data_IF_238561429062
#
_entry.id   IF_238561429062
#
_cell.length_a   1.000
_cell.length_b   1.000
_cell.length_c   1.000
_cell.angle_alpha   90.00
_cell.angle_beta   90.00
_cell.angle_gamma   90.00
#
_symmetry.space_group_name_H-M   'P 1'
#
loop_
_entity.id
_entity.type
_entity.pdbx_description
1 polymer ?
#
# COMPACT_ATOMS: atom_id res chain seq x y z
N UNK A 1 14.60 16.07 14.99
CA UNK A 1 14.56 16.55 13.35
C UNK A 1 13.84 15.71 12.61
N UNK A 2 12.99 16.09 11.47
CA UNK A 2 12.38 15.48 10.42
C UNK A 2 13.28 16.06 8.91
N UNK A 3 13.83 15.19 8.21
CA UNK A 3 14.35 15.16 7.38
C UNK A 3 13.47 15.33 6.08
N UNK A 4 13.05 16.45 5.13
CA UNK A 4 12.37 16.20 4.01
C UNK A 4 12.76 16.11 2.58
N UNK A 5 12.76 15.33 2.06
CA UNK A 5 13.17 15.24 0.07
C UNK A 5 12.28 15.24 -0.75
N UNK A 6 11.79 15.87 -1.85
CA UNK A 6 11.22 15.28 -2.27
C UNK A 6 11.44 14.61 -3.94
N UNK A 7 10.90 13.00 -3.82
CA UNK A 7 11.29 12.15 -4.63
C UNK A 7 10.75 12.69 -6.42
N UNK A 8 9.22 12.36 -6.14
CA UNK A 8 8.49 12.96 -7.32
C UNK A 8 8.03 13.84 -7.22
N UNK A 9 7.81 14.90 -8.62
CA UNK A 9 6.93 16.20 -8.59
C UNK A 9 6.25 16.36 -9.92
N UNK A 10 4.94 16.72 -9.65
CA UNK A 10 3.97 16.51 -10.67
C UNK A 10 4.56 17.97 -12.14
N UNK A 11 4.78 17.44 -13.28
CA UNK A 11 5.05 18.14 -14.01
C UNK A 11 6.19 17.35 -14.46
N UNK A 12 7.19 16.95 -13.76
CA UNK A 12 8.25 16.34 -14.04
C UNK A 12 8.42 14.93 -15.23
N UNK A 13 9.05 14.59 -16.18
CA UNK A 13 9.48 13.62 -16.67
C UNK A 13 8.23 13.47 -17.77
N UNK A 14 7.61 14.67 -17.79
CA UNK A 14 6.26 14.62 -19.03
C UNK A 14 4.94 13.77 -18.10
N UNK A 15 4.86 13.85 -17.04
CA UNK A 15 3.61 13.19 -16.48
C UNK A 15 2.92 13.97 -15.69
N UNK A 16 2.01 14.16 -15.45
CA UNK A 16 0.98 15.05 -14.77
C UNK A 16 1.24 14.83 -13.55
N UNK A 17 1.32 13.61 -12.96
CA UNK A 17 0.77 13.91 -11.31
C UNK A 17 1.96 12.37 -10.96
N UNK A 18 2.48 12.24 -9.66
CA UNK A 18 2.83 10.87 -9.07
C UNK A 18 2.07 10.58 -7.98
N UNK A 19 1.31 9.24 -8.34
CA UNK A 19 0.39 9.18 -6.82
C UNK A 19 0.75 7.56 -6.34
N UNK A 20 0.51 7.39 -5.10
CA UNK A 20 0.44 6.36 -4.38
C UNK A 20 1.85 5.31 -4.20
N UNK A 21 2.05 6.59 -2.94
CA UNK A 21 3.44 6.13 -2.82
C UNK A 21 3.83 4.73 -2.01
N UNK A 22 4.47 3.84 -2.41
CA UNK A 22 4.75 2.11 -1.63
C UNK A 22 5.84 2.66 -1.34
N UNK A 23 7.09 1.95 -0.57
CA UNK A 23 8.02 1.84 0.20
C UNK A 23 8.95 0.62 0.25
N UNK A 24 9.85 -0.08 0.39
CA UNK A 24 10.62 -1.11 0.98
C UNK A 24 11.70 -1.04 1.32
N UNK A 25 12.12 -1.58 2.30
CA UNK A 25 13.52 -1.53 2.57
C UNK A 25 14.10 -3.01 2.52
N UNK A 26 15.03 -2.74 1.63
CA UNK A 26 15.70 -4.33 1.41
C UNK A 26 16.51 -4.86 2.66
N UNK A 27 16.92 -6.11 2.48
CA UNK A 27 17.90 -6.93 3.26
C UNK A 27 18.79 -6.29 3.39
N UNK A 28 19.44 -6.04 1.80
CA UNK A 28 20.88 -5.33 1.86
C UNK A 28 20.89 -3.61 2.27
N UNK A 29 19.34 -2.60 2.75
CA UNK A 29 19.70 -1.76 3.31
C UNK A 29 18.96 -0.73 2.07
N UNK A 30 18.78 -1.60 0.91
CA UNK A 30 18.36 -0.67 -0.28
C UNK A 30 17.06 -0.04 -0.18
N UNK A 31 16.88 1.44 0.13
CA UNK A 31 15.39 2.08 -0.26
C UNK A 31 14.93 1.85 -1.26
N UNK A 32 13.79 1.33 -1.29
CA UNK A 32 13.15 1.32 -2.90
C UNK A 32 11.57 2.00 -2.70
N UNK A 33 12.04 3.11 -3.60
CA UNK A 33 10.76 4.20 -3.49
C UNK A 33 9.47 3.88 -4.65
N UNK A 34 8.34 3.10 -4.68
CA UNK A 34 7.83 3.33 -5.58
C UNK A 34 6.37 4.40 -5.84
N UNK A 35 5.67 4.71 -7.31
CA UNK A 35 4.79 5.44 -7.03
C UNK A 35 4.32 5.06 -8.94
N UNK A 36 2.97 5.28 -8.62
CA UNK A 36 2.34 5.49 -9.77
C UNK A 36 2.88 7.10 -10.68
N UNK A 37 2.92 6.92 -12.07
CA UNK A 37 3.35 8.25 -12.93
C UNK A 37 2.19 8.13 -14.10
N UNK A 38 1.11 9.27 -13.28
CA UNK A 38 0.37 9.35 -14.48
C UNK A 38 0.17 10.04 -15.37
N UNK A 39 -0.28 9.60 -16.17
CA UNK A 39 0.45 10.68 -17.85
C UNK A 39 -0.23 11.99 -17.77
N UNK A 40 -1.63 12.35 -18.05
CA UNK A 40 -2.67 13.07 -18.49
C UNK A 40 -3.73 13.92 -17.27
N UNK A 41 -3.35 13.47 -16.15
CA UNK A 41 -4.02 13.74 -15.16
C UNK A 41 -4.07 13.14 -13.64
N UNK A 42 -4.62 13.50 -12.46
CA UNK A 42 -4.64 12.69 -11.11
C UNK A 42 -5.99 11.89 -11.33
N UNK A 43 -6.31 11.54 -12.39
CA UNK A 43 -7.32 10.61 -12.04
C UNK A 43 -6.94 9.14 -12.37
N UNK A 44 -7.51 7.99 -11.57
CA UNK A 44 -7.59 6.72 -11.61
C UNK A 44 -7.54 5.43 -12.63
N UNK A 45 -7.88 6.42 -13.66
CA UNK A 45 -7.80 5.56 -14.99
C UNK A 45 -6.98 6.49 -16.00
N UNK A 46 -6.94 5.83 -16.97
CA UNK A 46 -5.52 5.78 -18.19
C UNK A 46 -4.35 5.53 -18.39
N UNK A 47 -3.84 6.41 -19.20
CA UNK A 47 -2.31 5.67 -19.17
C UNK A 47 -1.77 5.99 -17.95
N UNK A 48 -1.19 5.04 -17.23
CA UNK A 48 -0.50 5.00 -15.48
C UNK A 48 0.76 3.91 -15.54
N UNK A 49 1.90 4.21 -15.69
CA UNK A 49 2.94 3.43 -15.50
C UNK A 49 3.53 3.77 -14.03
N UNK A 50 4.35 2.47 -13.22
CA UNK A 50 4.81 2.62 -12.70
C UNK A 50 6.17 2.76 -12.63
N UNK A 51 6.77 3.55 -11.64
CA UNK A 51 7.99 4.10 -11.57
C UNK A 51 8.68 3.94 -10.10
N UNK A 52 10.41 3.92 -10.23
CA UNK A 52 10.66 3.55 -9.17
C UNK A 52 11.93 4.55 -8.97
N UNK A 53 12.24 5.03 -7.52
CA UNK A 53 13.80 5.13 -7.24
C UNK A 53 14.10 4.15 -6.53
N UNK A 54 15.55 3.95 -6.20
CA UNK A 54 16.33 3.43 -5.66
C UNK A 54 17.42 3.85 -4.69
N UNK A 55 17.51 3.73 -3.31
CA UNK A 55 18.36 4.47 -2.64
C UNK A 55 19.28 2.99 -2.27
N UNK A 56 20.90 3.29 -2.06
CA UNK A 56 21.82 2.43 -1.18
C UNK A 56 22.50 2.95 -0.32
N UNK A 57 21.96 3.97 0.12
CA UNK A 57 22.48 5.33 1.64
C UNK A 57 21.54 5.11 2.73
N UNK A 58 20.46 4.12 2.83
CA UNK A 58 19.30 4.83 3.62
C UNK A 58 18.22 5.94 3.22
N UNK A 59 18.35 5.94 2.13
CA UNK A 59 17.70 7.21 1.78
C UNK A 59 18.21 8.21 1.29
N UNK A 60 19.19 9.01 1.59
CA UNK A 60 20.38 10.26 2.08
C UNK A 60 20.30 10.72 0.48
N UNK A 61 20.73 9.65 -0.80
CA UNK A 61 20.89 10.06 -2.36
C UNK A 61 19.95 8.95 -2.93
N UNK A 62 19.91 9.19 -4.21
CA UNK A 62 18.50 8.80 -5.09
C UNK A 62 18.95 8.75 -6.04
N UNK A 63 19.15 7.24 -6.88
CA UNK A 63 19.31 7.08 -8.59
C UNK A 63 18.52 7.75 -9.27
N UNK A 64 18.44 8.39 -10.61
CA UNK A 64 17.46 8.74 -11.92
C UNK A 64 16.58 7.23 -11.73
N UNK A 65 15.29 7.82 -11.42
CA UNK A 65 14.00 7.33 -11.93
C UNK A 65 14.22 6.17 -12.89
N UNK A 66 13.61 5.40 -12.56
CA UNK A 66 13.50 3.78 -13.46
C UNK A 66 12.04 4.02 -13.46
N UNK A 67 11.54 3.34 -14.78
CA UNK A 67 9.90 3.17 -15.51
C UNK A 67 10.09 1.55 -15.48
N UNK A 68 9.50 1.22 -14.54
CA UNK A 68 9.33 -0.46 -13.70
C UNK A 68 8.64 -1.35 -14.20
N UNK A 69 7.18 -0.98 -14.88
CA UNK A 69 6.12 -1.38 -15.53
C UNK A 69 5.35 -0.18 -16.22
N UNK A 70 5.28 -0.93 -17.52
CA UNK A 70 4.14 0.06 -17.96
C UNK A 70 3.43 -0.85 -19.14
N UNK A 71 1.86 -0.73 -19.80
CA UNK A 71 1.82 -1.57 -20.67
C UNK A 71 0.70 -0.62 -21.62
N UNK A 72 1.33 -0.12 -22.54
CA UNK A 72 0.91 0.89 -23.57
C UNK A 72 0.26 2.14 -23.09
N UNK A 73 -1.31 2.25 -23.00
CA UNK A 73 -2.11 3.23 -22.79
C UNK A 73 -2.95 2.53 -21.07
N UNK A 74 -2.80 1.37 -20.77
CA UNK A 74 -3.42 1.06 -20.00
C UNK A 74 -2.95 1.28 -18.65
N UNK A 75 -3.39 1.10 -17.65
CA UNK A 75 -3.44 1.97 -16.34
C UNK A 75 -3.01 0.53 -15.72
N UNK A 76 -1.75 0.66 -14.95
CA UNK A 76 -0.77 -0.17 -13.65
C UNK A 76 -0.33 0.60 -12.76
N UNK A 77 -1.47 0.00 -11.71
CA UNK A 77 -1.42 0.77 -10.56
C UNK A 77 -1.28 -0.20 -9.29
N UNK A 78 -1.29 0.48 -8.13
CA UNK A 78 -1.46 -0.25 -7.04
C UNK A 78 0.01 -0.66 -6.15
N UNK A 79 1.38 -0.18 -6.71
CA UNK A 79 2.14 -0.95 -6.53
C UNK A 79 2.43 -1.67 -4.95
N UNK A 80 2.73 -2.81 -4.94
CA UNK A 80 2.53 -3.43 -3.45
C UNK A 80 3.79 -4.45 -3.25
N UNK A 81 4.57 -3.86 -2.58
CA UNK A 81 5.81 -4.74 -2.59
C UNK A 81 6.47 -5.80 -1.32
N UNK A 82 6.94 -6.64 -1.31
CA UNK A 82 7.66 -7.78 -0.08
C UNK A 82 8.52 -8.46 -0.87
N UNK A 83 9.87 -8.25 0.43
CA UNK A 83 10.81 -9.27 0.03
C UNK A 83 10.65 -10.15 1.05
N UNK A 84 10.87 -11.52 0.35
CA UNK A 84 10.93 -12.95 0.46
C UNK A 84 12.50 -13.04 1.28
N UNK A 85 12.46 -12.76 3.15
CA UNK A 85 13.72 -13.05 3.56
C UNK A 85 14.73 -13.74 3.53
N UNK A 86 14.02 -15.16 3.09
CA UNK A 86 14.33 -16.58 2.41
C UNK A 86 15.28 -16.71 1.63
N UNK A 87 14.74 -16.47 0.52
CA UNK A 87 15.20 -16.25 -0.77
C UNK A 87 16.20 -14.86 -1.31
N UNK A 88 15.70 -13.66 -0.89
CA UNK A 88 16.24 -12.28 -1.15
C UNK A 88 15.29 -11.86 -2.60
N UNK A 89 14.27 -12.83 -2.82
CA UNK A 89 13.17 -12.52 -4.30
C UNK A 89 12.80 -11.11 -3.55
N UNK A 90 12.43 -9.89 -4.12
CA UNK A 90 11.84 -8.85 -4.09
C UNK A 90 10.60 -9.16 -5.18
N UNK A 91 8.84 -9.53 -4.47
CA UNK A 91 7.89 -9.40 -5.18
C UNK A 91 7.16 -8.11 -4.73
N UNK A 92 6.83 -7.46 -6.21
CA UNK A 92 6.00 -6.56 -6.17
C UNK A 92 4.30 -6.37 -7.17
N UNK A 93 3.33 -6.80 -6.16
CA UNK A 93 1.70 -6.77 -6.54
C UNK A 93 1.51 -5.43 -7.18
N UNK A 94 1.00 -5.59 -8.60
CA UNK A 94 0.26 -4.79 -9.30
C UNK A 94 -1.18 -5.03 -9.88
N UNK A 95 -1.93 -3.80 -9.91
CA UNK A 95 -3.11 -3.93 -10.54
C UNK A 95 -3.24 -3.28 -12.19
N UNK A 96 -3.61 -4.23 -12.94
CA UNK A 96 -4.46 -3.37 -14.33
C UNK A 96 -5.53 -3.08 -14.89
N UNK A 97 -5.73 -2.38 -15.26
CA UNK A 97 -7.48 -2.10 -16.34
C UNK A 97 -6.86 -1.32 -17.59
N UNK A 98 -7.64 -1.79 -18.45
CA UNK A 98 -8.12 -0.56 -19.68
C UNK A 98 -7.42 0.81 -19.37
N UNK A 99 -7.23 1.46 -20.56
CA UNK A 99 -7.40 3.08 -20.45
C UNK A 99 -8.59 3.67 -20.23
N UNK A 100 -9.56 2.97 -20.69
CA UNK A 100 -10.73 3.65 -20.89
C UNK A 100 -11.44 2.59 -19.29
N UNK A 101 -11.08 1.78 -18.71
CA UNK A 101 -11.35 1.01 -17.68
C UNK A 101 -11.70 2.00 -16.41
N UNK A 102 -12.61 2.50 -16.40
CA UNK A 102 -12.91 3.38 -15.12
C UNK A 102 -13.49 2.59 -14.43
N UNK A 103 -13.30 3.15 -12.56
CA UNK A 103 -13.93 2.65 -11.63
C UNK A 103 -15.23 2.11 -11.77
N UNK A 104 -16.33 2.82 -12.38
CA UNK A 104 -17.65 2.51 -12.60
C UNK A 104 -18.02 1.55 -13.11
N UNK A 105 -17.31 1.40 -14.42
CA UNK A 105 -17.37 0.08 -15.41
C UNK A 105 -16.95 -0.88 -14.97
N UNK A 106 -15.55 -1.16 -14.06
CA UNK A 106 -15.20 -2.08 -13.32
C UNK A 106 -16.31 -3.10 -12.61
N UNK A 107 -16.78 -1.66 -11.29
CA UNK A 107 -17.62 -2.68 -10.48
C UNK A 107 -19.08 -2.63 -11.11
N UNK A 108 -19.96 -2.47 -12.52
CA UNK A 108 -20.82 -2.36 -13.16
C UNK A 108 -20.52 -3.75 -13.81
N UNK A 109 -19.32 -4.52 -13.55
CA UNK A 109 -18.79 -5.47 -14.29
C UNK A 109 -18.30 -5.83 -16.11
N UNK A 110 -18.54 -4.20 -16.42
CA UNK A 110 -18.42 -4.32 -17.72
C UNK A 110 -16.73 -4.09 -18.36
N UNK A 111 -15.61 -3.65 -17.23
CA UNK A 111 -14.33 -3.91 -17.31
C UNK A 111 -13.47 -4.74 -16.48
N UNK A 112 -12.36 -5.18 -16.99
CA UNK A 112 -11.19 -5.72 -15.67
C UNK A 112 -10.67 -5.13 -14.90
N UNK A 113 -10.52 -5.65 -14.00
CA UNK A 113 -9.25 -5.07 -12.77
C UNK A 113 -8.48 -6.45 -12.76
N UNK A 114 -6.97 -6.88 -13.16
CA UNK A 114 -6.37 -7.94 -13.11
C UNK A 114 -5.58 -7.71 -11.89
N UNK A 115 -5.05 -8.60 -11.44
CA UNK A 115 -3.90 -8.87 -10.16
C UNK A 115 -2.76 -9.69 -11.34
N UNK A 116 -2.05 -8.55 -10.87
CA UNK A 116 -0.37 -8.71 -11.69
C UNK A 116 0.69 -9.14 -10.41
N UNK A 117 2.03 -9.77 -10.71
CA UNK A 117 2.79 -9.85 -9.83
C UNK A 117 4.46 -9.49 -10.72
N UNK A 118 5.72 -9.19 -10.44
CA UNK A 118 6.84 -8.67 -10.82
C UNK A 118 7.49 -9.37 -9.99
N UNK A 119 8.57 -9.65 -10.46
CA UNK A 119 9.91 -9.87 -9.09
C UNK A 119 11.09 -9.27 -9.91
N UNK A 120 12.09 -9.11 -8.73
CA UNK A 120 13.52 -8.65 -8.40
C UNK A 120 14.65 -9.80 -8.00
N UNK A 121 15.05 -10.32 -8.39
CA UNK A 121 16.50 -11.17 -7.68
C UNK A 121 17.59 -10.68 -7.73
N UNK A 122 17.82 -9.45 -7.80
CA UNK A 122 18.92 -8.27 -8.37
C UNK A 122 18.91 -7.17 -6.81
N UNK A 123 18.13 -7.26 -5.94
CA UNK A 123 17.82 -6.23 -5.13
C UNK A 123 17.45 -4.81 -5.28
N UNK A 124 16.45 -4.65 -6.21
CA UNK A 124 15.82 -3.79 -7.50
C UNK A 124 16.07 -3.39 -8.40
N UNK A 125 17.25 -3.84 -8.89
CA UNK A 125 18.04 -3.19 -10.20
C UNK A 125 17.52 -3.86 -10.98
N UNK A 126 16.83 -4.89 -11.65
CA UNK A 126 16.39 -5.40 -12.50
C UNK A 126 14.91 -6.06 -11.96
N UNK A 127 13.79 -5.98 -13.03
CA UNK A 127 12.50 -6.95 -12.78
C UNK A 127 11.74 -7.90 -13.99
N UNK A 128 11.40 -8.36 -13.61
CA UNK A 128 10.66 -9.54 -14.40
C UNK A 128 9.58 -8.94 -15.18
N UNK A 129 9.43 -9.63 -16.10
CA UNK A 129 7.76 -9.44 -17.19
C UNK A 129 6.59 -9.46 -15.99
N UNK A 130 5.26 -8.83 -16.24
CA UNK A 130 4.20 -8.94 -15.19
C UNK A 130 3.83 -10.07 -15.45
N UNK A 131 3.38 -10.93 -14.96
CA UNK A 131 2.54 -11.92 -14.38
C UNK A 131 1.35 -11.84 -14.11
N UNK A 132 0.11 -12.27 -14.82
CA UNK A 132 -1.23 -12.21 -14.42
C UNK A 132 -1.32 -13.28 -13.66
N UNK A 133 -1.81 -13.35 -12.24
CA UNK A 133 -2.48 -14.14 -11.34
C UNK A 133 -3.75 -14.31 -10.44
N UNK A 134 -4.64 -13.44 -11.75
CA UNK A 134 -5.99 -13.42 -11.52
C UNK A 134 -6.73 -14.31 -11.45
N UNK A 135 -7.04 -15.16 -12.37
CA UNK A 135 -6.96 -16.50 -11.98
C UNK A 135 -7.38 -17.56 -10.74
N UNK A 136 -5.86 -17.21 -10.02
CA UNK A 136 -5.75 -17.60 -8.58
C UNK A 136 -5.97 -17.24 -7.72
N UNK A 137 -6.32 -15.69 -8.19
CA UNK A 137 -6.61 -14.66 -6.85
C UNK A 137 -8.12 -13.90 -6.44
N UNK A 138 -8.55 -13.83 -7.81
CA UNK A 138 -9.92 -13.02 -8.30
C UNK A 138 -10.86 -13.92 -8.53
N UNK A 139 -11.92 -14.27 -7.21
CA UNK A 139 -12.65 -14.72 -7.93
C UNK A 139 -14.12 -13.99 -8.84
N UNK A 140 -14.72 -14.89 -9.61
CA UNK A 140 -15.67 -14.62 -10.47
C UNK A 140 -16.50 -13.56 -10.47
N UNK A 141 -17.02 -13.40 -9.15
CA UNK A 141 -18.16 -12.39 -8.55
C UNK A 141 -17.45 -11.09 -8.35
N UNK A 142 -15.99 -11.28 -8.14
CA UNK A 142 -15.19 -9.75 -7.65
C UNK A 142 -15.13 -9.40 -9.46
N UNK A 143 -15.45 -7.71 -8.73
CA UNK A 143 -15.72 -7.20 -10.20
C UNK A 143 -14.28 -6.31 -9.85
N UNK A 144 -14.30 -5.18 -9.21
CA UNK A 144 -13.13 -3.94 -8.46
C UNK A 144 -12.18 -5.15 -7.31
N UNK A 145 -11.05 -4.91 -7.58
CA UNK A 145 -9.92 -5.51 -7.20
C UNK A 145 -9.34 -4.55 -6.67
N UNK A 146 -8.19 -4.46 -5.73
CA UNK A 146 -6.67 -3.77 -5.92
C UNK A 146 -5.81 -4.78 -4.67
N UNK A 147 -4.42 -4.68 -5.08
CA UNK A 147 -3.56 -5.40 -4.35
C UNK A 147 -2.81 -3.95 -3.91
N UNK A 148 -2.50 -4.36 -2.11
CA UNK A 148 -2.33 -2.89 -1.74
C UNK A 148 -3.10 -1.49 -1.87
N UNK A 149 -2.99 -0.33 -1.81
CA UNK A 149 -1.21 -0.21 -2.24
C UNK A 149 -0.63 0.22 -0.38
N UNK A 150 0.85 0.57 -0.56
CA UNK A 150 2.14 -0.11 0.36
C UNK A 150 2.52 -1.11 0.33
N UNK A 151 3.19 -1.80 1.29
CA UNK A 151 3.58 -3.40 1.16
C UNK A 151 2.87 -4.21 1.67
N UNK A 152 2.98 -4.88 1.80
CA UNK A 152 2.92 -6.35 1.58
C UNK A 152 4.00 -7.18 3.30
N UNK A 153 3.94 -8.01 3.75
CA UNK A 153 4.77 -8.73 5.17
C UNK A 153 5.22 -9.96 4.80
N UNK A 154 6.19 -10.69 4.88
CA UNK A 154 6.41 -11.89 5.24
C UNK A 154 6.39 -12.30 6.82
N UNK A 155 5.58 -13.44 7.21
CA UNK A 155 4.92 -13.64 8.70
C UNK A 155 6.47 -14.23 8.95
N UNK A 156 6.45 -14.55 10.32
CA UNK A 156 7.34 -15.29 10.52
C UNK A 156 7.13 -17.39 10.40
N UNK A 157 6.30 -17.30 9.68
CA UNK A 157 6.15 -18.44 9.64
C UNK A 157 6.50 -19.03 8.26
N UNK A 158 7.30 -17.83 7.46
CA UNK A 158 7.66 -17.66 6.12
C UNK A 158 6.60 -17.11 4.98
N UNK A 159 5.37 -17.15 5.39
CA UNK A 159 4.16 -16.58 4.37
C UNK A 159 4.16 -15.47 4.19
N UNK A 160 4.28 -15.32 2.72
CA UNK A 160 3.98 -13.78 2.26
C UNK A 160 2.66 -13.36 2.00
N UNK A 161 2.18 -12.64 2.80
CA UNK A 161 0.63 -12.30 3.13
C UNK A 161 0.72 -10.78 2.41
N UNK A 162 -0.27 -10.40 1.67
CA UNK A 162 -0.90 -9.28 0.98
C UNK A 162 -1.78 -8.71 1.21
N UNK A 163 -2.01 -7.67 1.87
CA UNK A 163 -3.40 -6.96 2.04
C UNK A 163 -3.79 -6.74 0.23
N UNK A 164 -5.46 -6.46 0.40
CA UNK A 164 -6.06 -6.60 -0.59
C UNK A 164 -7.42 -6.29 -0.45
N UNK A 165 -8.04 -5.42 -1.25
CA UNK A 165 -9.72 -5.26 -1.52
C UNK A 165 -10.37 -5.75 -2.40
N UNK A 166 -11.71 -6.38 -2.52
CA UNK A 166 -12.57 -6.19 -3.62
C UNK A 166 -13.91 -5.37 -3.77
N UNK A 167 -14.73 -5.61 -4.66
CA UNK A 167 -16.17 -5.38 -4.47
C UNK A 167 -16.96 -6.27 -5.51
N UNK A 168 -18.16 -6.85 -4.96
CA UNK A 168 -18.58 -7.89 -5.46
C UNK A 168 -20.07 -7.27 -6.18
N UNK A 169 -20.24 -7.99 -7.38
CA UNK A 169 -21.26 -7.58 -8.44
C UNK A 169 -22.48 -8.85 -7.51
N UNK A 170 -23.79 -7.96 -7.10
CA UNK A 170 -24.97 -8.28 -6.82
C UNK A 170 -25.73 -8.86 -8.15
N UNK A 171 -25.55 -9.64 -9.01
CA UNK A 171 -26.90 -10.06 -10.08
C UNK A 171 -28.11 -9.50 -9.39
N UNK A 172 -28.69 -10.31 -8.90
CA UNK A 172 -30.17 -9.75 -8.86
C UNK A 172 -30.19 -8.06 -8.79
N UNK A 173 -29.57 -7.50 -8.36
CA UNK A 173 -29.55 -6.15 -8.05
C UNK A 173 -28.86 -4.73 -9.04
N UNK A 174 -27.79 -5.94 -9.43
CA UNK A 174 -27.18 -5.53 -10.47
C UNK A 174 -26.08 -4.30 -10.17
N UNK A 175 -26.13 -4.16 -8.68
CA UNK A 175 -25.12 -3.06 -8.24
C UNK A 175 -23.70 -3.55 -7.24
N UNK A 176 -22.77 -3.04 -7.73
CA UNK A 176 -21.53 -3.73 -7.15
C UNK A 176 -20.83 -2.89 -5.76
N UNK A 177 -20.14 -3.82 -4.59
CA UNK A 177 -20.20 -3.27 -3.62
C UNK A 177 -21.09 -3.74 -2.35
N UNK A 178 -20.48 -3.20 -1.24
CA UNK A 178 -19.57 -2.39 -0.75
C UNK A 178 -18.45 -2.64 -0.77
N UNK A 179 -17.09 -2.05 -1.14
CA UNK A 179 -16.05 -2.83 -0.61
C UNK A 179 -15.71 -3.26 0.50
N UNK A 180 -14.84 -4.62 0.37
CA UNK A 180 -14.08 -5.57 1.31
C UNK A 180 -12.78 -5.98 0.85
N UNK A 181 -12.05 -5.65 2.62
CA UNK A 181 -10.67 -6.30 2.56
C UNK A 181 -10.85 -7.56 2.51
N UNK A 182 -9.33 -7.61 2.02
CA UNK A 182 -9.03 -9.25 2.28
C UNK A 182 -7.78 -9.64 2.44
N UNK A 183 -7.20 -10.56 2.33
CA UNK A 183 -5.69 -11.18 1.94
C UNK A 183 -5.59 -12.39 1.08
N UNK A 184 -4.61 -12.07 0.31
CA UNK A 184 -3.71 -13.05 -0.32
C UNK A 184 -2.48 -13.34 0.37
N UNK A 185 -2.45 -14.89 -0.30
CA UNK A 185 -0.89 -15.21 0.41
C UNK A 185 -0.22 -16.33 -0.36
N UNK A 186 0.93 -16.35 -0.36
CA UNK A 186 2.26 -17.71 -1.35
C UNK A 186 3.15 -18.42 -0.05
N UNK A 187 2.76 -19.34 0.40
CA UNK A 187 3.53 -20.64 1.46
C UNK A 187 4.87 -21.07 0.52
N UNK A 188 4.99 -20.66 -0.60
CA UNK A 188 6.04 -21.25 -1.83
C UNK A 188 6.88 -20.50 -2.42
N UNK A 189 7.27 -19.28 -1.84
CA UNK A 189 8.20 -17.89 -2.05
C UNK A 189 7.29 -17.35 -3.36
N UNK A 190 6.20 -17.62 -2.97
CA UNK A 190 6.00 -16.60 -4.08
C UNK A 190 5.69 -16.98 -5.67
N UNK A 191 6.10 -18.45 -5.49
CA UNK A 191 5.49 -19.30 -6.55
C UNK A 191 4.19 -19.20 -7.14
N UNK A 192 3.31 -19.78 -5.91
CA UNK A 192 1.82 -19.93 -6.11
C UNK A 192 1.20 -18.63 -5.01
N UNK A 193 -0.26 -18.50 -5.76
CA UNK A 193 -0.61 -17.49 -4.54
C UNK A 193 -2.24 -17.87 -4.42
N UNK A 194 -2.87 -17.55 -3.61
CA UNK A 194 -3.85 -18.06 -2.90
C UNK A 194 -4.88 -16.90 -1.82
N UNK A 195 -6.31 -16.77 -1.91
CA UNK A 195 -7.33 -16.26 -1.19
C UNK A 195 -6.89 -16.43 0.19
N UNK A 196 -6.88 -15.63 1.19
CA UNK A 196 -6.85 -16.03 2.46
C UNK A 196 -8.09 -15.29 3.60
N UNK A 197 -8.26 -15.02 4.41
CA UNK A 197 -9.27 -14.32 4.75
C UNK A 197 -9.87 -13.06 4.24
N UNK A 198 -11.05 -12.68 3.80
CA UNK A 198 -12.07 -12.02 4.14
C UNK A 198 -12.29 -11.26 5.66
N UNK A 199 -12.26 -9.97 5.75
CA UNK A 199 -12.41 -9.64 7.04
C UNK A 199 -13.74 -8.46 7.21
N UNK A 200 -14.61 -7.68 6.32
CA UNK A 200 -16.08 -7.48 6.29
C UNK A 200 -16.16 -6.46 5.42
N UNK A 201 -17.09 -6.18 5.49
CA UNK A 201 -17.98 -4.90 4.32
C UNK A 201 -17.49 -3.98 4.86
N UNK A 202 -17.92 -2.73 3.81
CA UNK A 202 -17.14 -1.51 3.98
C UNK A 202 -15.91 -0.82 4.47
N UNK A 203 -14.94 -1.96 4.13
CA UNK A 203 -13.31 -1.88 4.15
C UNK A 203 -13.17 -1.32 2.88
N UNK A 204 -11.77 -1.15 2.53
CA UNK A 204 -11.05 -0.87 1.37
C UNK A 204 -9.30 -0.76 1.43
N UNK A 205 -9.13 -0.40 0.78
CA UNK A 205 -7.70 -0.26 0.93
C UNK A 205 -6.90 -0.55 2.61
N UNK A 206 -6.41 -1.17 2.55
CA UNK A 206 -5.69 -1.85 4.19
C UNK A 206 -4.08 -2.24 4.01
N UNK A 207 -3.78 -1.98 5.53
CA UNK A 207 -2.31 -3.03 5.53
C UNK A 207 -2.17 -3.72 6.85
N UNK A 208 -1.08 -4.00 7.17
CA UNK A 208 -0.71 -5.39 8.07
C UNK A 208 0.07 -5.08 8.28
N UNK A 209 0.39 -5.72 9.83
CA UNK A 209 1.75 -5.79 11.04
C UNK A 209 1.84 -7.02 11.68
N UNK A 210 2.94 -7.75 11.68
CA UNK A 210 2.63 -8.80 12.60
C UNK A 210 3.05 -8.95 13.61
N UNK A 211 2.67 -8.86 14.80
CA UNK A 211 3.92 -8.43 16.11
C UNK A 211 4.17 -9.78 16.39
N UNK A 212 4.65 -9.74 17.65
CA UNK A 212 5.86 -11.00 18.18
C UNK A 212 5.72 -11.85 18.87
N UNK A 213 4.32 -11.94 18.95
CA UNK A 213 3.00 -12.97 19.43
C UNK A 213 2.96 -13.91 18.27
N UNK A 214 2.91 -13.08 17.25
CA UNK A 214 2.59 -13.98 15.84
C UNK A 214 0.88 -13.54 15.71
N UNK A 215 0.22 -12.61 16.32
CA UNK A 215 -0.89 -12.19 15.66
C UNK A 215 -0.46 -10.74 14.81
N UNK A 216 -1.67 -11.39 13.70
CA UNK A 216 -1.63 -10.00 12.82
C UNK A 216 -2.46 -9.40 12.95
N UNK A 217 -2.00 -7.68 12.90
CA UNK A 217 -3.34 -6.45 12.94
C UNK A 217 -3.16 -6.05 11.90
N UNK A 218 -4.83 -6.09 11.09
CA UNK A 218 -4.83 -5.05 10.11
C UNK A 218 -5.62 -3.92 10.46
N UNK A 219 -5.44 -2.86 9.66
CA UNK A 219 -5.88 -1.52 9.59
C UNK A 219 -6.14 -1.46 8.27
N UNK A 220 -7.83 -0.27 8.09
CA UNK A 220 -8.57 -0.27 6.93
C UNK A 220 -8.77 0.27 6.98
N UNK A 221 -8.90 1.07 5.60
CA UNK A 221 -9.42 2.80 5.11
C UNK A 221 -11.14 1.79 5.35
N UNK A 222 -11.91 2.84 5.98
CA UNK A 222 -13.15 2.96 6.67
C UNK A 222 -14.17 3.79 5.88
N UNK A 223 -14.76 2.81 5.17
CA UNK A 223 -16.83 3.79 4.70
C UNK A 223 -17.88 3.66 5.75
N UNK A 224 -17.75 3.02 7.09
CA UNK A 224 -18.68 2.99 8.10
C UNK A 224 -19.44 4.57 8.57
N UNK A 225 -18.51 5.40 7.86
CA UNK A 225 -18.90 6.58 8.51
C UNK A 225 -18.93 7.62 9.49
N UNK A 226 -17.50 7.10 10.32
CA UNK A 226 -16.97 7.69 11.30
C UNK A 226 -15.71 8.48 11.61
N UNK A 227 -15.30 8.10 9.92
CA UNK A 227 -13.92 9.17 10.00
C UNK A 227 -13.20 8.36 11.14
N UNK A 228 -12.98 6.72 11.12
CA UNK A 228 -12.04 6.11 12.27
C UNK A 228 -11.81 4.95 11.10
N UNK A 229 -10.48 4.68 10.95
CA UNK A 229 -9.41 3.73 10.94
C UNK A 229 -10.06 2.20 11.15
N UNK A 230 -10.99 1.51 10.14
CA UNK A 230 -11.21 0.19 11.21
C UNK A 230 -10.14 -1.10 11.03
N UNK A 231 -10.34 -1.60 12.29
CA UNK A 231 -9.09 -2.68 12.85
C UNK A 231 -9.91 -3.73 12.86
N UNK A 232 -8.97 -4.94 12.44
CA UNK A 232 -9.10 -6.54 12.95
C UNK A 232 -7.79 -7.36 13.06
N UNK A 233 -7.98 -8.25 14.17
CA UNK A 233 -6.72 -9.14 14.36
C UNK A 233 -7.03 -10.71 13.71
N UNK A 234 -5.85 -11.30 13.25
CA UNK A 234 -6.07 -12.29 12.96
C UNK A 234 -4.93 -13.13 13.94
N UNK A 235 -5.13 -14.61 14.50
CA UNK A 235 -4.58 -15.29 14.69
C UNK A 235 -4.08 -16.83 14.41
N UNK A 236 -4.19 -16.94 12.98
CA UNK A 236 -3.79 -18.28 12.22
C UNK A 236 -3.46 -17.48 10.51
N UNK A 237 -2.70 -16.77 10.58
CA UNK A 237 -1.82 -16.27 9.24
C UNK A 237 -2.29 -15.79 8.61
N UNK A 238 -3.74 -14.74 8.40
CA UNK A 238 -4.56 -14.30 8.00
C UNK A 238 -5.65 -14.74 7.32
N UNK A 239 -5.88 -16.09 8.27
CA UNK A 239 -7.28 -16.93 7.24
C UNK A 239 -8.52 -16.93 7.81
N UNK A 240 -8.22 -16.44 9.50
CA UNK A 240 -9.62 -15.88 10.15
C UNK A 240 -9.39 -14.09 10.47
N UNK A 241 -10.38 -13.43 10.78
CA UNK A 241 -9.98 -12.34 11.32
C UNK A 241 -10.99 -11.96 12.27
N UNK A 242 -10.99 -11.33 13.70
CA UNK A 242 -11.81 -10.85 14.55
C UNK A 242 -13.26 -9.67 13.53
N UNK A 243 -13.99 -9.47 14.82
CA UNK A 243 -15.16 -8.80 14.26
C UNK A 243 -14.17 -7.47 14.05
N UNK A 244 -14.78 -6.43 13.21
CA UNK A 244 -14.23 -5.17 12.70
C UNK A 244 -14.38 -4.17 13.85
N UNK A 245 -13.24 -3.29 14.44
CA UNK A 245 -13.64 -2.19 15.35
C UNK A 245 -13.02 -1.02 14.53
N UNK A 246 -13.60 -0.14 15.56
CA UNK A 246 -13.48 1.41 15.19
C UNK A 246 -12.56 2.34 16.13
N UNK A 247 -11.71 2.33 15.62
CA UNK A 247 -9.90 2.53 16.22
C UNK A 247 -10.02 4.30 16.41
N UNK A 248 -10.93 4.56 17.80
CA UNK A 248 -11.19 6.18 18.20
C UNK A 248 -9.84 6.90 18.12
N UNK A 249 -8.85 6.36 18.18
CA UNK A 249 -7.44 7.30 18.15
C UNK A 249 -6.79 7.72 17.34
N UNK A 250 -7.44 6.59 15.82
CA UNK A 250 -7.26 6.97 14.12
C UNK A 250 -8.31 7.69 13.73
N UNK A 251 -8.17 8.97 13.71
CA UNK A 251 -8.94 9.93 12.93
C UNK A 251 -8.49 9.37 11.53
N UNK A 252 -9.53 9.52 10.42
CA UNK A 252 -9.03 9.09 9.30
C UNK A 252 -9.75 10.07 8.11
N UNK A 253 -9.71 10.67 6.73
CA UNK A 253 -10.91 11.72 5.65
C UNK A 253 -10.87 10.22 5.20
N UNK A 254 -10.93 8.60 5.00
CA UNK A 254 -11.52 7.53 3.78
C UNK A 254 -10.30 7.98 2.61
N UNK A 255 -9.28 7.78 3.80
CA UNK A 255 -7.97 7.68 2.54
C UNK A 255 -7.17 6.38 3.20
N UNK A 256 -5.99 5.93 1.98
CA UNK A 256 -5.00 5.11 2.31
C UNK A 256 -3.99 5.61 3.74
N UNK A 257 -3.66 4.56 4.29
CA UNK A 257 -2.64 4.85 5.91
C UNK A 257 -1.89 3.32 5.43
N UNK A 258 -0.56 3.60 6.35
CA UNK A 258 0.36 2.96 6.32
C UNK A 258 0.00 1.79 7.67
N UNK A 259 0.20 0.91 8.08
CA UNK A 259 1.08 0.08 9.03
C UNK A 259 2.03 -0.41 9.04
N UNK A 260 3.06 -0.80 10.49
CA UNK A 260 4.76 -1.14 10.02
C UNK A 260 4.73 -1.70 11.39
N UNK A 261 5.07 -2.95 11.58
CA UNK A 261 6.07 -3.49 12.47
C UNK A 261 7.23 -3.35 12.48
N UNK A 262 7.98 -2.76 13.96
CA UNK A 262 9.01 -1.66 13.97
C UNK A 262 10.44 -2.69 14.48
N UNK A 263 9.96 -3.86 14.51
CA UNK A 263 10.65 -4.95 14.99
C UNK A 263 11.04 -5.12 16.26
N UNK A 264 10.41 -3.86 17.15
CA UNK A 264 10.99 -3.90 18.89
C UNK A 264 9.85 -3.78 19.85
N UNK A 265 8.81 -4.73 18.93
CA UNK A 265 7.50 -5.14 19.20
C UNK A 265 6.33 -3.38 19.80
N UNK A 266 6.47 -2.63 18.79
CA UNK A 266 6.19 -1.56 18.54
C UNK A 266 5.05 -1.50 17.20
N UNK A 267 3.89 -0.69 16.77
CA UNK A 267 3.32 -0.58 15.75
C UNK A 267 3.67 0.99 15.36
N UNK A 268 4.33 0.83 13.85
CA UNK A 268 4.09 2.88 13.38
C UNK A 268 2.78 2.43 12.53
N UNK A 269 1.97 3.55 12.71
CA UNK A 269 1.32 4.03 11.30
C UNK A 269 0.86 5.08 11.27
N UNK A 270 0.82 5.49 9.84
CA UNK A 270 1.09 6.90 9.10
C UNK A 270 -0.25 7.03 8.28
N UNK A 271 -1.15 8.15 8.94
CA UNK A 271 -1.98 9.03 7.71
C UNK A 271 -2.09 10.47 7.83
N UNK A 272 -3.24 10.89 6.88
CA UNK A 272 -3.56 12.23 7.24
C UNK A 272 -4.55 12.35 8.53
N UNK A 273 -4.31 12.88 9.87
CA UNK A 273 -4.93 12.23 11.13
C UNK A 273 -5.82 13.75 11.00
N UNK A 274 -6.50 13.68 10.19
CA UNK A 274 -7.64 14.73 10.27
C UNK A 274 -8.98 14.05 8.99
N UNK A 275 -9.80 14.71 9.41
CA UNK A 275 -11.40 14.67 8.38
C UNK A 275 -11.20 14.85 7.24
N UNK A 276 -9.71 15.74 6.40
CA UNK A 276 -9.85 16.13 5.55
C UNK A 276 -7.70 15.56 4.94
N UNK A 277 -7.98 15.52 4.24
CA UNK A 277 -6.49 15.03 3.34
C UNK A 277 -5.56 16.05 3.48
N UNK A 278 -4.99 16.28 5.00
CA UNK A 278 -4.04 16.98 5.59
C UNK A 278 -3.47 16.22 7.00
N UNK A 279 -2.35 17.12 7.46
CA UNK A 279 -1.69 16.72 8.64
C UNK A 279 -1.25 15.63 8.70
N UNK A 280 -0.93 15.03 7.70
CA UNK A 280 0.36 13.59 7.65
C UNK A 280 1.17 13.32 9.00
N UNK A 281 0.64 12.66 9.78
CA UNK A 281 1.38 12.33 11.32
C UNK A 281 1.05 10.61 11.06
N UNK A 282 2.58 10.46 11.89
CA UNK A 282 3.00 9.08 12.08
C UNK A 282 2.59 9.19 14.10
N UNK A 283 2.06 8.02 13.93
CA UNK A 283 1.72 7.52 15.32
C UNK A 283 2.31 6.02 15.78
N UNK A 284 2.64 5.69 17.04
CA UNK A 284 3.26 4.86 17.31
C UNK A 284 2.58 3.68 18.73
N UNK A 285 2.40 2.64 18.72
CA UNK A 285 1.76 2.05 19.81
C UNK A 285 3.09 0.63 20.19
N UNK A 286 2.34 0.81 21.65
CA UNK A 286 4.04 -0.04 22.11
C UNK A 286 3.08 -1.36 22.79
N UNK A 287 1.51 -1.26 22.54
CA UNK A 287 0.60 -2.27 22.73
C UNK A 287 0.08 -3.08 22.23
N UNK A 288 0.44 -3.38 20.58
CA UNK A 288 -0.09 -4.02 19.72
C UNK A 288 -1.61 -3.53 19.02
N UNK A 289 -1.42 -2.06 19.00
CA UNK A 289 -2.64 -1.38 18.39
C UNK A 289 -3.38 -0.78 19.18
N UNK A 290 -3.41 -1.48 20.56
CA UNK A 290 -4.52 -0.90 21.27
C UNK A 290 -4.51 0.79 22.18
N UNK A 291 -3.27 1.18 22.02
CA UNK A 291 -3.34 2.34 21.71
C UNK A 291 -2.13 3.36 21.43
N UNK A 292 -2.51 4.44 21.20
CA UNK A 292 -1.39 5.39 20.80
C UNK A 292 -0.93 6.65 21.35
N UNK A 293 -0.42 6.22 22.01
CA UNK A 293 0.52 7.74 23.02
C UNK A 293 1.57 8.65 22.20
N UNK A 294 2.34 8.17 21.08
CA UNK A 294 2.89 9.10 20.55
C UNK A 294 2.69 9.24 19.16
N UNK A 295 2.81 10.83 19.03
CA UNK A 295 2.17 10.91 17.61
C UNK A 295 3.90 12.41 17.18
N UNK A 296 3.82 12.27 15.78
CA UNK A 296 4.57 12.93 15.15
C UNK A 296 4.43 13.72 14.00
N UNK A 297 3.67 14.94 13.99
CA UNK A 297 3.46 15.35 12.50
C UNK A 297 4.55 15.81 11.77
N UNK A 298 4.54 15.24 10.19
CA UNK A 298 5.43 15.13 9.33
C UNK A 298 5.11 16.29 8.45
N UNK A 299 3.94 16.12 8.27
CA UNK A 299 3.43 17.51 7.50
C UNK A 299 1.69 18.00 7.55
N UNK A 300 1.84 19.48 8.25
CA UNK A 300 0.59 19.89 8.55
C UNK A 300 -0.15 20.19 7.08
N UNK A 301 -0.15 20.44 6.12
CA UNK A 301 -0.37 20.95 5.34
C UNK A 301 -1.33 19.87 3.99
N UNK A 302 -2.00 20.31 2.78
CA UNK A 302 -2.41 19.36 2.17
C UNK A 302 -1.22 17.78 2.05
N UNK A 303 -2.31 17.07 2.62
CA UNK A 303 -1.28 15.12 2.18
C UNK A 303 -2.35 13.96 2.18
N UNK A 304 -2.05 13.59 1.32
CA UNK A 304 -3.04 12.03 1.37
C UNK A 304 -2.72 10.35 1.67
N UNK A 305 -1.54 9.86 0.55
CA UNK A 305 -1.29 8.63 0.81
C UNK A 305 -0.16 8.10 1.52
N UNK A 306 0.40 7.41 1.57
CA UNK A 306 1.42 7.83 2.83
C UNK A 306 1.63 6.10 2.94
N UNK A 307 3.36 5.67 3.19
CA UNK A 307 3.82 4.64 3.74
C UNK A 307 4.98 4.68 4.54
N UNK A 308 5.42 3.55 4.99
CA UNK A 308 6.13 3.46 5.93
C UNK A 308 7.43 2.76 5.55
N UNK A 309 8.89 2.56 6.21
CA UNK A 309 9.70 1.63 6.17
C UNK A 309 10.72 2.17 7.07
N UNK A 310 11.45 0.92 7.58
CA UNK A 310 12.49 1.27 8.41
C UNK A 310 13.81 0.75 8.06
N UNK A 311 14.62 1.56 8.05
CA UNK A 311 16.06 1.56 7.48
C UNK A 311 16.87 0.62 8.36
N UNK A 312 18.47 0.43 8.49
CA UNK A 312 18.82 -0.57 8.60
C UNK A 312 19.62 0.35 10.00
N UNK A 313 19.54 1.56 9.95
CA UNK A 313 20.47 2.79 10.87
C UNK A 313 18.88 2.65 12.13
N UNK A 314 18.03 2.12 11.92
CA UNK A 314 16.63 2.62 12.86
C UNK A 314 16.17 3.33 12.11
N UNK A 315 16.07 4.58 11.63
CA UNK A 315 15.39 5.99 11.05
C UNK A 315 13.84 5.42 10.64
N UNK A 316 13.37 5.88 10.78
CA UNK A 316 11.55 5.56 9.78
C UNK A 316 11.84 6.34 8.53
N UNK A 317 11.36 6.03 7.64
CA UNK A 317 11.41 6.85 6.57
C UNK A 317 9.67 6.60 6.87
N UNK A 318 8.46 7.89 6.09
CA UNK A 318 7.31 8.18 5.18
C UNK A 318 7.48 8.49 4.26
N UNK A 319 7.08 7.67 2.93
CA UNK A 319 6.56 8.43 1.92
C UNK A 319 5.87 8.37 1.47
N UNK A 320 5.08 9.53 1.08
CA UNK A 320 3.82 10.45 1.03
C UNK A 320 3.62 11.41 0.27
N UNK A 321 2.06 11.23 -0.41
CA UNK A 321 1.54 12.51 -1.06
C UNK A 321 1.12 13.83 -0.52
N UNK A 322 1.71 15.33 -1.02
CA UNK A 322 1.97 16.39 -0.28
C UNK A 322 2.20 17.48 -1.08
N UNK A 323 1.79 18.59 -0.66
CA UNK A 323 2.02 19.77 -1.20
C UNK A 323 1.70 21.18 -0.44
N UNK A 324 1.49 22.51 -0.85
CA UNK A 324 0.88 23.72 -0.48
C UNK A 324 -0.45 24.14 -0.40
N UNK A 325 -0.71 23.70 -2.02
CA UNK A 325 -2.29 23.84 -1.81
C UNK A 325 -3.12 22.81 -1.95
N UNK A 326 -2.35 21.45 -2.61
CA UNK A 326 -3.16 20.67 -3.16
C UNK A 326 -2.73 18.98 -2.77
N UNK A 327 -2.84 17.75 -2.08
CA UNK A 327 -2.07 16.65 -1.57
C UNK A 327 -1.45 16.15 -2.84
N UNK A 328 -1.29 16.23 -4.32
CA UNK A 328 -0.64 15.71 -5.12
C UNK A 328 0.11 16.60 -6.39
N UNK A 329 0.83 17.79 -5.43
CA UNK A 329 1.82 18.23 -5.70
C UNK A 329 2.96 17.54 -5.63
N UNK A 330 3.35 16.43 -5.24
CA UNK A 330 4.35 15.76 -4.97
C UNK A 330 4.41 14.62 -4.08
N UNK A 331 5.50 13.53 -4.47
CA UNK A 331 5.60 12.60 -3.05
C UNK A 331 6.85 13.21 -2.70
N UNK A 332 7.22 12.88 -1.30
CA UNK A 332 8.36 13.73 -0.45
C UNK A 332 8.13 12.26 0.51
N UNK A 333 9.85 11.96 0.61
CA UNK A 333 10.35 10.88 1.77
C UNK A 333 10.50 12.27 3.13
N UNK A 334 10.00 11.50 4.38
CA UNK A 334 10.68 12.05 5.46
C UNK A 334 11.40 10.99 6.00
N UNK A 335 11.89 11.30 6.77
CA UNK A 335 13.19 10.48 7.48
C UNK A 335 13.62 11.55 9.07
N UNK A 336 13.22 10.24 9.90
CA UNK A 336 13.64 10.87 10.93
C UNK A 336 13.31 9.67 12.43
N UNK A 337 14.51 10.07 13.40
CA UNK A 337 14.73 8.48 14.58
C UNK A 337 13.69 8.38 15.13
N UNK A 338 13.33 7.29 15.56
CA UNK A 338 12.03 6.47 16.48
C UNK A 338 12.35 7.16 18.07
N UNK A 339 13.28 7.69 18.69
CA UNK A 339 13.64 8.01 19.39
C UNK A 339 12.65 9.08 20.17
#
# INVERSE_FOLDING_TARGET
>A
MVNHQHLYKAGEHGYHTFRIPSLLVTHEGTVLAFSEARKNGAGDAGKIDIVLRRSTDNGHTWEPMQFIAADGNNTIGNPCPVQDRETGTIWLLLNRNAEDGHEHDILAGKKSRDVLIMKSDDDGLTWSDMRDISQDVKRPEWTWYAAGPCHAVQLQSGRLLVPCNHAVLNPETGTSGPYTAHVIYSDDHGATWQIGGIVGENTNECTLAEMPDGAIYMNMRSYHGYNRRAIAWSHDGGMTWSDITLDEALVEPICQGSVLADGQGSILFSNPSSVKRNNMTVKASRDGGHTWTVEKVIHEGPSAYSDLAITRDGNVLCLYENGEEKSYERISLASFSRS
#
